data_IF_579867315452
#
_entry.id   IF_579867315452
#
_cell.length_a   1.000
_cell.length_b   1.000
_cell.length_c   1.000
_cell.angle_alpha   90.00
_cell.angle_beta   90.00
_cell.angle_gamma   90.00
#
_symmetry.space_group_name_H-M   'P 1'
#
loop_
_entity.id
_entity.type
_entity.pdbx_description
1 polymer ?
#
# COMPACT_ATOMS: atom_id res chain seq x y z
N UNK A 1 -77.06 48.40 1.01
CA UNK A 1 -76.13 48.95 1.81
C UNK A 1 -75.71 48.06 1.71
N UNK A 2 -73.89 47.84 1.04
CA UNK A 2 -73.04 46.86 1.24
C UNK A 2 -72.96 45.75 0.35
N UNK A 3 -72.47 46.61 -1.21
CA UNK A 3 -72.04 45.54 -2.08
C UNK A 3 -70.90 45.98 -2.29
N UNK A 4 -70.12 46.44 -2.06
CA UNK A 4 -68.49 47.16 -2.41
C UNK A 4 -67.66 46.60 -1.43
N UNK A 5 -67.25 45.59 -0.57
CA UNK A 5 -66.33 45.09 -0.01
C UNK A 5 -65.60 43.65 -0.34
N UNK A 6 -66.28 43.13 -1.11
CA UNK A 6 -65.82 41.73 -1.78
C UNK A 6 -64.81 41.31 -2.69
N UNK A 7 -64.78 43.12 -3.55
CA UNK A 7 -63.60 42.73 -4.98
C UNK A 7 -62.54 43.47 -4.92
N UNK A 8 -62.15 43.50 -3.36
CA UNK A 8 -60.56 44.35 -3.75
C UNK A 8 -59.66 43.08 -2.61
N UNK A 9 -60.26 41.96 -2.23
CA UNK A 9 -59.22 41.27 -1.62
C UNK A 9 -58.73 39.97 -2.70
N UNK A 10 -59.61 39.71 -3.77
CA UNK A 10 -59.28 38.83 -4.95
C UNK A 10 -57.90 38.90 -5.47
N UNK A 11 -57.27 40.33 -5.83
CA UNK A 11 -56.36 41.16 -6.65
C UNK A 11 -55.11 41.11 -6.42
N UNK A 12 -55.12 41.03 -4.72
CA UNK A 12 -53.81 41.02 -3.77
C UNK A 12 -53.52 39.77 -3.70
N UNK A 13 -53.96 38.49 -4.08
CA UNK A 13 -53.81 36.85 -3.69
C UNK A 13 -52.86 36.64 -5.00
N UNK A 14 -53.10 37.09 -6.56
CA UNK A 14 -53.10 36.78 -7.14
C UNK A 14 -51.39 37.45 -7.34
N UNK A 15 -50.86 38.32 -7.38
CA UNK A 15 -49.52 39.05 -7.69
C UNK A 15 -48.55 38.18 -6.84
N UNK A 16 -48.54 37.03 -5.93
CA UNK A 16 -47.88 36.80 -4.64
C UNK A 16 -47.65 35.48 -5.39
N UNK A 17 -48.38 34.92 -6.69
CA UNK A 17 -48.30 33.80 -7.43
C UNK A 17 -47.36 33.80 -8.30
N UNK A 18 -46.73 34.58 -8.58
CA UNK A 18 -45.98 35.06 -9.79
C UNK A 18 -44.59 35.35 -9.51
N UNK A 19 -44.15 34.94 -8.39
CA UNK A 19 -42.58 35.38 -7.68
C UNK A 19 -42.90 33.64 -7.71
N UNK A 20 -42.61 33.03 -8.48
CA UNK A 20 -42.12 31.73 -9.03
C UNK A 20 -40.43 31.44 -8.14
N UNK A 21 -40.55 31.15 -7.20
CA UNK A 21 -39.13 31.12 -6.46
C UNK A 21 -39.20 29.72 -7.42
N UNK A 22 -38.10 30.72 -8.67
CA UNK A 22 -37.09 29.45 -9.28
C UNK A 22 -36.34 29.08 -8.38
N UNK A 23 -36.22 28.23 -7.12
CA UNK A 23 -35.14 27.68 -7.05
C UNK A 23 -35.10 26.43 -8.34
N UNK A 24 -34.00 26.80 -9.03
CA UNK A 24 -33.11 26.08 -10.14
C UNK A 24 -32.28 25.47 -8.61
N UNK A 25 -33.10 24.13 -8.59
CA UNK A 25 -32.87 22.61 -8.14
C UNK A 25 -31.66 22.95 -9.19
N UNK A 26 -30.28 23.61 -8.91
CA UNK A 26 -29.16 23.19 -9.51
C UNK A 26 -28.99 21.76 -9.15
N UNK A 27 -29.30 20.52 -9.48
CA UNK A 27 -29.28 19.10 -8.91
C UNK A 27 -27.76 18.87 -9.99
N UNK A 28 -26.98 19.01 -8.69
CA UNK A 28 -25.35 18.34 -8.76
C UNK A 28 -25.53 17.43 -8.86
N UNK A 29 -25.10 16.78 -9.71
CA UNK A 29 -24.40 15.44 -10.61
C UNK A 29 -23.37 15.06 -9.88
N UNK A 30 -23.04 14.00 -9.03
CA UNK A 30 -21.93 13.50 -8.48
C UNK A 30 -21.09 13.37 -10.07
N UNK A 31 -19.97 13.39 -9.36
CA UNK A 31 -19.28 12.54 -10.35
C UNK A 31 -18.62 11.07 -10.37
N UNK A 32 -17.92 10.36 -11.17
CA UNK A 32 -18.07 8.87 -10.76
C UNK A 32 -16.72 9.03 -11.05
N UNK A 33 -15.88 8.61 -9.77
CA UNK A 33 -14.69 8.13 -9.31
C UNK A 33 -13.84 6.60 -10.14
N UNK A 34 -12.98 6.50 -10.49
CA UNK A 34 -12.48 5.26 -11.05
C UNK A 34 -10.90 5.29 -11.06
N UNK A 35 -10.75 4.33 -10.47
CA UNK A 35 -8.34 4.34 -9.78
C UNK A 35 -8.02 2.71 -10.43
N UNK A 36 -7.31 3.22 -10.71
CA UNK A 36 -6.63 1.91 -10.99
C UNK A 36 -4.88 2.13 -10.85
N UNK A 37 -4.22 1.20 -10.16
CA UNK A 37 -3.05 1.53 -9.05
C UNK A 37 -2.10 0.44 -9.94
N UNK A 38 -1.00 0.41 -10.16
CA UNK A 38 0.15 -0.43 -11.00
C UNK A 38 1.44 -0.01 -10.60
N UNK A 39 2.69 -0.86 -10.27
CA UNK A 39 1.86 -2.25 -9.75
C UNK A 39 1.02 -2.20 -8.21
N UNK A 40 0.21 -3.20 -7.69
CA UNK A 40 -0.50 -3.33 -6.66
C UNK A 40 0.32 -4.06 -5.35
N UNK A 41 1.54 -4.67 -5.94
CA UNK A 41 2.76 -5.31 -4.86
C UNK A 41 3.78 -4.74 -5.31
N UNK A 42 4.57 -4.74 -4.21
CA UNK A 42 5.68 -4.09 -4.40
C UNK A 42 6.89 -4.19 -3.03
N UNK A 43 7.91 -3.51 -3.59
CA UNK A 43 9.18 -3.66 -2.31
C UNK A 43 9.14 -2.10 -1.79
N UNK A 44 9.77 -1.87 -0.78
CA UNK A 44 10.06 -0.71 -0.08
C UNK A 44 10.32 0.24 -0.85
N UNK A 45 9.98 1.46 -1.58
CA UNK A 45 10.79 2.05 -2.49
C UNK A 45 10.54 2.46 -3.69
N UNK A 46 9.55 1.34 -3.99
CA UNK A 46 9.21 0.87 -5.61
C UNK A 46 8.19 1.82 -5.90
N UNK A 47 7.88 2.49 -7.25
CA UNK A 47 6.85 3.26 -7.88
C UNK A 47 5.68 2.87 -8.01
N UNK A 48 4.86 2.77 -7.53
CA UNK A 48 3.16 2.65 -8.21
C UNK A 48 2.92 3.79 -8.35
N UNK A 49 1.92 3.96 -10.03
CA UNK A 49 1.43 4.47 -10.64
C UNK A 49 0.16 4.23 -10.36
N UNK A 50 -0.40 5.86 -10.43
CA UNK A 50 -2.09 5.88 -10.05
C UNK A 50 -2.69 6.78 -10.88
N UNK A 51 -3.82 5.93 -12.10
CA UNK A 51 -4.42 6.28 -13.23
C UNK A 51 -5.47 6.35 -12.73
N UNK A 52 -6.59 7.62 -13.33
CA UNK A 52 -7.63 8.03 -12.60
C UNK A 52 -8.49 8.56 -13.95
N UNK A 53 -8.17 8.70 -15.52
CA UNK A 53 -8.44 9.10 -16.27
C UNK A 53 -9.87 8.78 -16.70
N UNK A 54 -10.17 7.52 -16.19
CA UNK A 54 -11.12 6.83 -16.28
C UNK A 54 -12.31 7.22 -15.48
N UNK A 55 -12.38 8.35 -14.52
CA UNK A 55 -12.86 8.91 -14.14
C UNK A 55 -13.86 9.48 -14.82
N UNK A 56 -15.40 9.92 -14.69
CA UNK A 56 -16.45 10.60 -15.41
C UNK A 56 -17.19 11.83 -14.75
N UNK A 57 -16.93 12.90 -15.44
CA UNK A 57 -17.90 14.09 -14.11
C UNK A 57 -19.05 13.58 -14.49
N UNK A 58 -20.10 12.79 -15.23
CA UNK A 58 -21.28 12.50 -15.78
C UNK A 58 -21.73 13.88 -16.31
N UNK A 59 -21.75 14.98 -15.61
CA UNK A 59 -21.73 16.58 -16.55
C UNK A 59 -20.65 17.68 -16.15
N UNK A 60 -20.87 18.38 -16.81
CA UNK A 60 -19.53 19.48 -17.08
C UNK A 60 -17.98 18.78 -17.27
N UNK A 61 -17.24 18.76 -16.74
CA UNK A 61 -15.75 18.44 -16.52
C UNK A 61 -14.75 18.04 -14.56
N UNK A 62 -14.43 17.26 -15.14
CA UNK A 62 -13.70 17.00 -13.79
C UNK A 62 -12.37 18.04 -13.11
N UNK A 63 -12.40 18.92 -12.25
CA UNK A 63 -11.61 19.85 -11.96
C UNK A 63 -10.19 19.47 -11.51
N UNK A 64 -10.41 18.69 -10.25
CA UNK A 64 -9.40 17.96 -9.62
C UNK A 64 -9.77 16.40 -9.31
N UNK A 65 -8.22 15.84 -9.27
CA UNK A 65 -7.74 14.49 -8.35
C UNK A 65 -7.55 14.87 -7.27
N UNK A 66 -8.27 14.61 -5.91
CA UNK A 66 -7.35 14.70 -4.89
C UNK A 66 -6.47 13.04 -4.29
N UNK A 67 -5.50 12.87 -4.12
CA UNK A 67 -5.21 11.61 -3.81
C UNK A 67 -4.72 11.67 -1.94
N UNK A 68 -4.98 10.70 -1.48
CA UNK A 68 -4.34 10.28 -0.17
C UNK A 68 -3.82 8.96 0.08
N UNK A 69 -2.48 8.51 0.11
CA UNK A 69 -2.13 7.45 -0.31
C UNK A 69 -1.80 6.73 0.90
N UNK A 70 -2.65 6.94 2.05
CA UNK A 70 -2.77 5.92 3.37
C UNK A 70 -1.57 5.70 4.10
N UNK A 71 -0.46 6.46 3.67
CA UNK A 71 0.80 6.79 4.74
C UNK A 71 1.10 7.91 5.18
N UNK A 72 -0.35 8.85 5.07
CA UNK A 72 -0.02 10.41 5.57
C UNK A 72 0.58 11.23 4.33
N UNK A 73 0.68 11.13 3.49
CA UNK A 73 1.04 11.67 2.59
C UNK A 73 -0.38 12.07 1.22
N UNK A 74 -0.11 13.14 1.21
CA UNK A 74 -1.34 13.71 -0.44
C UNK A 74 -1.34 14.51 -1.11
N UNK A 75 -1.86 14.72 -2.40
CA UNK A 75 -1.52 15.53 -3.32
C UNK A 75 -3.05 15.70 -4.17
N UNK A 76 -2.96 16.87 -4.97
CA UNK A 76 -3.53 17.11 -6.18
C UNK A 76 -3.22 17.28 -7.21
N UNK A 77 -4.22 16.53 -8.46
CA UNK A 77 -3.83 16.97 -9.79
C UNK A 77 -4.98 17.37 -10.35
N UNK A 78 -4.95 17.80 -12.03
CA UNK A 78 -5.79 18.38 -12.67
C UNK A 78 -5.31 17.16 -13.84
N UNK A 79 -4.68 16.21 -14.00
CA UNK A 79 -4.51 15.22 -15.19
C UNK A 79 -4.85 14.14 -15.11
N UNK A 80 -5.74 13.64 -13.29
CA UNK A 80 -5.77 12.18 -13.22
C UNK A 80 -4.83 11.11 -13.31
N UNK A 81 -3.59 11.41 -13.10
CA UNK A 81 -2.49 10.36 -13.64
C UNK A 81 -1.66 11.23 -12.29
N UNK A 82 -0.94 9.98 -11.36
CA UNK A 82 0.28 10.65 -10.39
C UNK A 82 0.92 9.07 -10.11
N UNK A 83 2.24 9.43 -10.13
CA UNK A 83 3.09 8.54 -9.13
C UNK A 83 3.02 8.46 -7.65
N UNK A 84 3.15 7.52 -7.12
CA UNK A 84 4.16 7.29 -5.15
C UNK A 84 4.83 6.41 -5.46
N UNK A 85 6.00 6.50 -4.20
CA UNK A 85 7.00 6.00 -3.60
C UNK A 85 6.48 5.73 -1.64
N UNK A 86 6.27 4.21 -1.47
CA UNK A 86 5.78 4.04 -0.44
C UNK A 86 7.40 4.11 1.01
N UNK A 87 7.73 4.36 1.54
CA UNK A 87 9.05 4.50 2.20
C UNK A 87 8.72 3.24 3.57
N UNK A 88 7.52 2.65 4.01
CA UNK A 88 7.45 2.04 4.45
C UNK A 88 6.75 0.58 3.93
N UNK A 89 6.84 -0.49 4.50
CA UNK A 89 6.06 -1.73 4.44
C UNK A 89 4.79 -1.78 5.36
N UNK A 90 3.90 -2.41 4.33
CA UNK A 90 2.47 -2.59 5.05
C UNK A 90 1.46 -2.47 3.66
N UNK A 91 0.03 -2.92 4.03
CA UNK A 91 -1.03 -2.57 3.31
C UNK A 91 -1.31 -1.42 3.40
N UNK A 92 -1.35 -0.62 2.04
CA UNK A 92 -1.89 1.18 2.61
C UNK A 92 -3.30 1.41 1.29
N UNK A 93 -4.40 1.78 1.63
CA UNK A 93 -5.68 1.69 0.73
C UNK A 93 -5.46 3.02 0.39
N UNK A 94 -5.04 3.44 -0.76
CA UNK A 94 -4.88 5.08 -1.41
C UNK A 94 -6.31 5.04 -1.99
N UNK A 95 -6.94 6.23 -1.44
CA UNK A 95 -8.14 6.90 -1.96
C UNK A 95 -7.69 8.10 -3.07
N UNK A 96 -8.73 7.78 -3.89
CA UNK A 96 -8.85 9.07 -5.00
C UNK A 96 -10.20 9.77 -4.59
N UNK A 97 -10.40 11.10 -4.59
CA UNK A 97 -11.72 11.81 -4.50
C UNK A 97 -11.72 12.75 -5.74
N UNK A 98 -12.24 12.72 -6.72
CA UNK A 98 -12.73 13.30 -7.74
C UNK A 98 -13.90 14.23 -7.63
N UNK A 99 -13.63 16.23 -8.10
CA UNK A 99 -14.60 17.08 -8.21
C UNK A 99 -14.62 17.77 -9.41
N UNK A 100 -15.91 17.87 -9.70
CA UNK A 100 -16.30 18.51 -11.02
C UNK A 100 -16.56 19.70 -10.98
N UNK A 101 -16.56 20.64 -11.94
CA UNK A 101 -16.92 22.05 -11.75
C UNK A 101 -18.37 22.40 -11.49
N UNK A 102 -19.20 21.53 -11.78
CA UNK A 102 -20.41 21.74 -10.21
C UNK A 102 -20.23 21.63 -9.09
N UNK A 103 -19.07 21.22 -8.32
CA UNK A 103 -19.13 20.72 -6.56
C UNK A 103 -19.14 19.57 -6.51
N UNK A 104 -19.54 18.79 -7.68
CA UNK A 104 -20.10 16.96 -6.96
C UNK A 104 -18.93 16.38 -7.04
N UNK A 105 -18.75 15.62 -5.92
CA UNK A 105 -17.87 14.99 -5.46
C UNK A 105 -17.73 13.17 -5.42
N UNK A 106 -16.94 12.28 -5.73
CA UNK A 106 -17.14 10.69 -5.81
C UNK A 106 -15.71 10.04 -5.08
N UNK A 107 -15.37 9.03 -4.07
CA UNK A 107 -14.34 8.91 -4.00
C UNK A 107 -14.11 7.42 -4.22
N UNK A 108 -12.92 6.75 -4.19
CA UNK A 108 -13.13 5.54 -4.70
C UNK A 108 -11.47 4.97 -4.23
N UNK A 109 -11.48 3.96 -3.86
CA UNK A 109 -10.30 3.23 -3.24
C UNK A 109 -9.19 2.07 -4.02
N UNK A 110 -8.10 2.19 -3.86
CA UNK A 110 -6.90 1.23 -4.41
C UNK A 110 -6.35 0.22 -3.14
N UNK A 111 -5.95 -0.96 -3.23
CA UNK A 111 -5.05 -1.25 -2.13
C UNK A 111 -3.32 -1.68 -2.74
N UNK A 112 -2.53 -1.29 -2.10
CA UNK A 112 -1.37 -1.67 -2.32
C UNK A 112 -0.71 -1.72 -1.19
N UNK A 113 0.23 -3.29 -1.42
CA UNK A 113 0.62 -3.55 -0.56
C UNK A 113 2.29 -3.49 -0.83
N UNK A 114 2.75 -3.33 0.45
CA UNK A 114 4.56 -3.06 0.62
C UNK A 114 5.26 -4.24 1.12
N UNK A 115 6.04 -4.89 0.06
CA UNK A 115 6.66 -5.86 1.12
C UNK A 115 7.99 -4.97 1.69
N UNK A 116 8.41 -5.60 3.01
CA UNK A 116 9.62 -4.96 3.55
C UNK A 116 10.14 -6.42 3.81
N UNK A 117 11.84 -6.21 3.32
CA UNK A 117 12.85 -7.48 3.58
C UNK A 117 12.90 -8.07 5.34
N UNK A 118 12.69 -9.47 5.55
CA UNK A 118 13.29 -9.55 6.77
C UNK A 118 14.24 -8.99 7.66
N UNK A 119 14.21 -8.64 8.62
CA UNK A 119 15.54 -8.23 9.50
C UNK A 119 15.78 -9.73 10.52
N UNK A 120 17.02 -9.86 9.80
CA UNK A 120 17.69 -10.94 10.37
C UNK A 120 18.39 -10.73 12.05
N UNK A 121 18.22 -11.31 13.00
CA UNK A 121 18.28 -11.36 14.15
C UNK A 121 19.07 -12.58 14.78
N UNK A 122 20.42 -12.21 14.39
CA UNK A 122 21.31 -13.89 14.25
C UNK A 122 21.97 -13.75 15.55
N UNK A 123 21.99 -14.75 16.54
CA UNK A 123 23.07 -14.99 17.59
C UNK A 123 24.05 -16.15 17.22
N UNK A 124 25.21 -16.09 17.40
CA UNK A 124 26.31 -16.83 17.30
C UNK A 124 27.50 -17.11 18.08
N UNK A 125 28.18 -17.77 18.77
CA UNK A 125 29.33 -17.46 19.40
C UNK A 125 30.20 -17.10 18.44
N UNK A 126 31.29 -16.50 19.04
CA UNK A 126 32.21 -15.81 18.18
C UNK A 126 33.58 -16.90 18.54
N UNK A 127 33.74 -17.79 19.51
CA UNK A 127 34.75 -18.65 20.13
C UNK A 127 33.83 -19.66 20.65
N UNK A 128 34.05 -20.77 20.13
CA UNK A 128 33.76 -22.57 20.79
C UNK A 128 34.75 -23.28 20.89
N UNK A 129 34.76 -23.97 22.08
CA UNK A 129 35.84 -25.33 22.19
C UNK A 129 35.63 -26.12 20.97
N UNK A 130 37.24 -27.27 20.84
CA UNK A 130 37.16 -28.16 19.54
C UNK A 130 36.11 -29.11 21.01
N UNK A 131 34.90 -30.09 19.85
CA UNK A 131 34.62 -30.56 20.76
C UNK A 131 33.18 -30.36 21.43
N UNK A 132 32.90 -29.01 21.70
CA UNK A 132 31.53 -28.71 22.21
C UNK A 132 30.92 -28.38 20.65
N UNK A 133 29.55 -28.13 20.71
CA UNK A 133 28.41 -27.73 20.14
C UNK A 133 28.48 -26.30 19.58
N UNK A 134 28.40 -25.39 19.04
CA UNK A 134 28.00 -24.40 18.28
C UNK A 134 26.28 -24.15 18.03
N UNK A 135 25.70 -23.17 19.14
CA UNK A 135 24.65 -23.05 18.10
C UNK A 135 24.32 -21.58 17.40
N UNK A 136 23.73 -21.35 16.98
CA UNK A 136 23.74 -20.62 15.50
C UNK A 136 21.95 -20.33 15.87
N UNK A 137 21.58 -19.79 16.21
CA UNK A 137 19.94 -19.52 16.60
C UNK A 137 19.75 -17.99 15.73
N UNK A 138 18.76 -18.22 14.16
CA UNK A 138 18.51 -17.11 14.06
C UNK A 138 16.47 -16.62 14.41
N UNK A 139 16.43 -17.55 15.47
CA UNK A 139 14.89 -17.84 15.50
C UNK A 139 14.08 -15.91 16.25
N UNK A 140 14.93 -15.46 16.33
CA UNK A 140 14.52 -13.78 16.54
C UNK A 140 14.48 -13.02 15.60
N UNK A 141 15.06 -13.28 14.42
CA UNK A 141 14.69 -12.72 12.89
C UNK A 141 12.52 -12.59 12.70
N UNK A 142 12.59 -11.48 12.22
CA UNK A 142 11.26 -11.12 12.26
C UNK A 142 11.27 -10.56 10.71
N UNK A 143 9.50 -11.23 9.94
CA UNK A 143 9.30 -10.03 9.07
C UNK A 143 8.32 -9.29 9.44
N UNK A 144 8.41 -7.95 8.44
CA UNK A 144 7.55 -6.78 9.12
C UNK A 144 6.33 -6.67 9.26
N UNK A 145 5.74 -7.47 8.07
CA UNK A 145 4.59 -7.71 7.43
C UNK A 145 3.76 -9.30 8.38
N UNK A 146 4.75 -9.81 8.75
CA UNK A 146 4.74 -11.33 9.65
C UNK A 146 4.68 -12.58 8.48
N UNK A 147 4.73 -12.22 6.86
CA UNK A 147 5.27 -13.61 6.35
C UNK A 147 6.23 -14.60 6.66
N UNK A 148 5.40 -15.62 6.08
CA UNK A 148 6.26 -17.11 6.33
C UNK A 148 7.65 -16.96 6.10
N UNK A 149 8.82 -17.39 6.89
CA UNK A 149 10.21 -16.98 6.25
C UNK A 149 10.73 -18.75 6.25
N UNK A 150 11.72 -19.15 5.04
CA UNK A 150 12.57 -19.82 4.86
C UNK A 150 14.06 -19.27 5.32
N UNK A 151 14.68 -20.31 6.03
CA UNK A 151 15.91 -19.97 6.29
C UNK A 151 16.79 -21.00 5.23
N UNK A 152 18.35 -20.44 4.92
CA UNK A 152 19.24 -21.40 3.98
C UNK A 152 20.08 -21.06 4.95
N UNK A 153 20.99 -21.88 5.33
CA UNK A 153 22.15 -21.80 5.93
C UNK A 153 22.94 -22.77 4.95
N UNK A 154 24.50 -21.82 4.73
CA UNK A 154 25.59 -22.59 4.13
C UNK A 154 26.58 -22.51 5.53
N UNK A 155 27.00 -23.20 5.82
CA UNK A 155 27.99 -23.81 7.08
C UNK A 155 29.07 -23.47 6.60
N UNK A 156 29.36 -23.88 5.40
CA UNK A 156 31.24 -24.16 5.15
C UNK A 156 31.33 -23.56 3.84
N UNK A 157 31.93 -22.36 3.69
CA UNK A 157 32.39 -21.82 2.02
C UNK A 157 33.38 -22.74 1.67
N UNK A 158 34.18 -23.77 2.19
CA UNK A 158 34.78 -24.53 1.72
C UNK A 158 34.20 -25.93 0.85
N UNK A 159 33.24 -26.41 1.03
CA UNK A 159 32.78 -27.24 0.69
C UNK A 159 31.48 -26.73 -0.71
N UNK A 160 31.80 -27.88 -1.20
CA UNK A 160 30.12 -28.00 -2.26
C UNK A 160 29.46 -29.00 -1.79
N UNK A 161 28.62 -29.02 -1.15
CA UNK A 161 27.94 -30.30 -0.60
C UNK A 161 26.28 -30.49 -1.74
N UNK A 162 26.51 -29.55 -2.61
CA UNK A 162 25.70 -29.90 -3.87
C UNK A 162 25.89 -30.55 -4.73
N UNK A 163 27.71 -30.37 -5.10
CA UNK A 163 28.11 -30.77 -6.38
C UNK A 163 28.28 -29.99 -7.90
N UNK A 164 27.71 -28.18 -7.82
CA UNK A 164 27.88 -27.84 -8.66
C UNK A 164 28.90 -26.95 -9.08
N UNK A 165 29.56 -26.99 -8.50
CA UNK A 165 31.06 -26.11 -8.55
C UNK A 165 31.60 -24.79 -7.94
N UNK A 166 30.29 -24.49 -7.08
CA UNK A 166 29.89 -23.21 -6.51
C UNK A 166 29.99 -23.35 -4.74
N UNK A 167 30.65 -23.16 -3.72
CA UNK A 167 30.78 -23.33 -2.40
C UNK A 167 30.46 -22.59 -2.13
N UNK A 168 29.69 -21.31 -2.20
CA UNK A 168 28.80 -20.30 -1.63
C UNK A 168 27.31 -20.41 -1.89
N UNK A 169 27.07 -21.22 -2.09
CA UNK A 169 25.44 -21.39 -2.49
C UNK A 169 25.09 -22.65 -2.34
N UNK A 170 25.21 -23.35 -1.20
CA UNK A 170 24.66 -24.77 -0.91
C UNK A 170 23.94 -24.58 0.54
N UNK A 171 23.23 -25.24 0.64
CA UNK A 171 22.04 -25.19 1.83
C UNK A 171 22.11 -26.51 2.47
N UNK A 172 23.02 -26.53 3.47
CA UNK A 172 23.52 -27.47 4.68
C UNK A 172 22.05 -27.54 5.68
N UNK A 173 21.76 -26.47 5.95
CA UNK A 173 20.45 -26.27 6.89
C UNK A 173 19.44 -25.23 6.19
N UNK A 174 17.83 -25.64 6.89
CA UNK A 174 16.72 -24.95 6.63
C UNK A 174 16.21 -24.59 8.42
N UNK A 175 16.59 -25.16 9.16
CA UNK A 175 16.23 -24.67 10.16
C UNK A 175 16.44 -23.38 11.53
N UNK A 176 15.50 -22.71 12.06
CA UNK A 176 15.95 -21.32 12.57
C UNK A 176 17.02 -21.64 13.35
N UNK A 177 17.48 -22.47 14.16
CA UNK A 177 18.48 -22.89 15.09
C UNK A 177 19.26 -24.18 14.47
N UNK A 178 19.93 -23.71 14.48
CA UNK A 178 21.19 -25.03 13.72
C UNK A 178 22.37 -25.12 14.86
N UNK A 179 22.63 -26.33 15.03
CA UNK A 179 23.75 -26.84 16.00
C UNK A 179 24.55 -27.65 15.56
N UNK A 180 25.32 -26.91 15.31
CA UNK A 180 26.72 -27.58 14.42
C UNK A 180 28.35 -27.72 15.75
N UNK A 181 28.60 -29.33 15.35
CA UNK A 181 29.36 -29.79 15.74
C UNK A 181 31.05 -28.97 15.48
N UNK A 182 31.80 -29.08 16.84
CA UNK A 182 33.46 -28.52 16.15
C UNK A 182 34.26 -29.30 16.99
N UNK A 183 34.76 -30.38 15.51
CA UNK A 183 35.86 -31.70 15.69
C UNK A 183 36.75 -31.08 15.78
N UNK A 184 37.23 -30.01 15.27
CA UNK A 184 38.64 -29.43 14.94
C UNK A 184 38.62 -28.09 15.31
N UNK A 185 39.95 -27.74 15.81
CA UNK A 185 40.63 -26.44 15.60
C UNK A 185 40.71 -25.86 14.63
N UNK A 186 39.99 -24.28 14.35
CA UNK A 186 39.72 -23.92 13.10
C UNK A 186 38.69 -22.30 12.66
N UNK A 187 38.76 -22.06 11.74
CA UNK A 187 37.66 -20.70 11.71
C UNK A 187 36.37 -21.59 10.70
N UNK A 188 35.15 -21.40 10.73
CA UNK A 188 34.45 -21.61 9.85
C UNK A 188 33.85 -20.79 9.38
N UNK A 189 33.42 -20.26 8.00
CA UNK A 189 32.78 -19.05 7.54
C UNK A 189 31.40 -19.67 6.55
N UNK A 190 30.33 -19.17 6.82
CA UNK A 190 28.87 -19.34 6.45
C UNK A 190 28.03 -18.56 6.61
N UNK A 191 27.25 -18.12 5.64
CA UNK A 191 25.98 -17.27 5.88
C UNK A 191 24.41 -17.73 6.00
N UNK A 192 24.11 -16.88 6.08
CA UNK A 192 22.55 -17.15 6.50
C UNK A 192 21.72 -15.96 5.03
N UNK A 193 21.15 -16.67 4.51
CA UNK A 193 19.67 -16.23 3.75
C UNK A 193 18.32 -16.39 4.32
N UNK A 194 17.75 -15.36 4.30
CA UNK A 194 16.43 -15.67 5.15
C UNK A 194 15.37 -15.10 3.63
N UNK A 195 14.75 -15.44 3.24
CA UNK A 195 13.50 -15.18 2.01
C UNK A 195 12.31 -15.76 2.88
N UNK A 196 11.49 -14.40 2.34
CA UNK A 196 10.23 -14.17 2.89
C UNK A 196 8.93 -14.66 1.39
N UNK A 197 9.62 -15.06 0.48
CA UNK A 197 9.16 -15.60 -1.25
C UNK A 197 8.15 -14.34 -1.53
N UNK A 198 8.46 -13.41 -1.18
CA UNK A 198 7.53 -11.79 -1.85
C UNK A 198 8.49 -11.01 -2.00
N UNK A 199 9.88 -11.35 -2.58
CA UNK A 199 10.87 -10.62 -2.72
C UNK A 199 11.18 -10.69 -4.41
#
# INVERSE_FOLDING_TARGET
MNSKRATFLCILLLVQLLAGCTAVLDSKTDPRAALIATPTEIQVGEEVTFDARSSDAIEGVITEFAWDFGDGTQTTTISGFTSHQFLRSGQFNVKLTVTNDGGGTDSTTALVRVNGVPQINLSIPEVVRSGDIAMLDASGTIDPEGSPMKFMWDLNFLEDSNGDGETRNDVDSTEEIVYLPTEKSGTIMGSLTVDDGEG
#
